data_IF_134459268477
#
_entry.id   IF_134459268477
#
_cell.length_a   1.000
_cell.length_b   1.000
_cell.length_c   1.000
_cell.angle_alpha   90.00
_cell.angle_beta   90.00
_cell.angle_gamma   90.00
#
_symmetry.space_group_name_H-M   'P 1'
#
loop_
_entity.id
_entity.type
_entity.pdbx_description
1 polymer ?
#
# COMPACT_ATOMS: atom_id res chain seq x y z
N UNK A 1 4.26 -28.85 5.03
CA UNK A 1 4.81 -28.74 6.04
C UNK A 1 6.30 -27.66 5.69
N UNK A 2 6.29 -26.44 5.70
CA UNK A 2 5.80 -25.30 7.43
C UNK A 2 4.86 -24.49 6.13
N UNK A 3 4.48 -23.84 7.01
CA UNK A 3 3.26 -23.13 6.51
C UNK A 3 5.00 -21.60 6.57
N UNK A 4 4.40 -20.27 5.59
CA UNK A 4 5.61 -19.45 5.86
C UNK A 4 4.22 -18.37 6.85
N UNK A 5 4.55 -18.39 7.46
CA UNK A 5 3.80 -17.29 9.01
C UNK A 5 5.47 -16.14 8.90
N UNK A 6 5.62 -15.31 7.71
CA UNK A 6 6.15 -14.26 7.66
C UNK A 6 4.96 -13.15 8.49
N UNK A 7 5.26 -12.47 9.97
CA UNK A 7 4.35 -11.26 10.50
C UNK A 7 3.91 -10.31 9.35
N UNK A 8 2.76 -10.43 9.03
CA UNK A 8 1.91 -9.71 7.42
C UNK A 8 2.28 -8.29 8.58
N UNK A 9 3.21 -7.71 7.59
CA UNK A 9 3.30 -6.47 6.99
C UNK A 9 1.94 -6.14 6.52
N UNK A 10 1.11 -5.49 6.81
CA UNK A 10 -0.41 -5.42 6.33
C UNK A 10 -0.47 -4.65 4.67
N UNK A 11 -0.30 -6.06 3.63
CA UNK A 11 -0.48 -5.76 2.72
C UNK A 11 -1.95 -4.29 2.44
N UNK A 12 -1.28 -3.46 1.69
CA UNK A 12 -2.99 -2.61 2.09
C UNK A 12 -4.26 -3.11 0.56
N UNK A 13 -5.40 -3.35 0.87
CA UNK A 13 -6.51 -3.65 0.43
C UNK A 13 -7.27 -3.12 -0.45
N UNK A 14 -7.68 -3.30 -1.39
CA UNK A 14 -9.20 -2.41 -1.72
C UNK A 14 -10.14 -2.01 -1.10
N UNK A 15 -10.62 -3.19 0.09
CA UNK A 15 -11.69 -3.56 1.33
C UNK A 15 -11.53 -2.71 2.72
N UNK A 16 -9.74 -2.16 2.72
CA UNK A 16 -8.86 -1.58 3.79
C UNK A 16 -9.21 -0.24 3.45
N UNK A 17 -8.59 0.45 2.23
CA UNK A 17 -8.98 1.32 1.61
C UNK A 17 -10.48 1.41 1.33
N UNK A 18 -11.78 1.09 1.42
CA UNK A 18 -12.97 1.40 1.18
C UNK A 18 -13.14 1.51 2.92
N UNK A 19 -12.98 0.69 3.66
CA UNK A 19 -13.29 1.24 5.14
C UNK A 19 -12.81 2.24 5.76
N UNK A 20 -11.69 2.77 5.18
CA UNK A 20 -11.11 4.26 5.55
C UNK A 20 -12.15 5.79 5.10
N UNK A 21 -13.03 5.21 4.39
CA UNK A 21 -13.77 6.47 3.97
C UNK A 21 -14.45 7.39 4.80
N UNK A 22 -14.23 8.60 4.91
CA UNK A 22 -14.54 9.62 5.81
C UNK A 22 -14.09 9.17 6.84
N UNK A 23 -12.99 8.96 7.47
CA UNK A 23 -12.29 8.85 8.62
C UNK A 23 -10.34 9.31 7.94
N UNK A 24 -9.57 8.62 8.39
CA UNK A 24 -8.37 9.30 7.55
C UNK A 24 -7.92 9.75 6.27
N UNK A 25 -7.65 10.34 5.80
CA UNK A 25 -7.15 10.73 4.75
C UNK A 25 -6.14 9.95 4.05
N UNK A 26 -6.51 9.27 2.72
CA UNK A 26 -5.69 8.49 2.10
C UNK A 26 -4.22 9.50 1.05
N UNK A 27 -3.36 9.24 1.42
CA UNK A 27 -2.06 9.28 0.69
C UNK A 27 -1.98 8.38 -0.78
N UNK A 28 -2.05 9.20 -1.72
CA UNK A 28 -1.86 8.88 -3.04
C UNK A 28 -0.46 9.17 -3.89
N UNK A 29 0.30 8.81 -4.23
CA UNK A 29 1.25 9.09 -5.51
C UNK A 29 1.26 8.50 -6.32
N UNK A 30 1.96 8.84 -7.57
CA UNK A 30 2.27 8.24 -9.17
C UNK A 30 3.66 7.71 -8.88
N UNK A 31 3.89 6.38 -9.43
CA UNK A 31 5.25 6.06 -9.69
C UNK A 31 5.24 5.37 -11.30
N UNK A 32 5.93 5.62 -11.64
CA UNK A 32 6.49 5.04 -13.42
C UNK A 32 7.49 3.94 -13.12
N UNK A 33 8.46 3.86 -12.51
CA UNK A 33 9.55 3.30 -12.42
C UNK A 33 9.86 2.81 -11.05
N UNK A 34 10.48 1.50 -11.18
CA UNK A 34 11.13 0.76 -9.35
C UNK A 34 11.68 1.55 -8.73
N UNK A 35 12.73 2.06 -9.11
CA UNK A 35 13.44 3.10 -7.84
C UNK A 35 12.70 4.26 -6.71
N UNK A 36 11.82 4.55 -7.89
CA UNK A 36 10.77 5.57 -7.47
C UNK A 36 9.55 4.91 -6.43
N UNK A 37 8.59 4.19 -7.23
CA UNK A 37 7.99 2.87 -5.99
C UNK A 37 8.56 2.19 -5.10
N UNK A 38 9.94 2.34 -5.09
CA UNK A 38 10.10 1.56 -3.67
C UNK A 38 10.52 2.48 -2.74
N UNK A 39 11.15 3.82 -3.04
CA UNK A 39 11.04 4.59 -2.22
C UNK A 39 10.19 5.38 -1.32
N UNK A 40 8.87 4.88 -2.30
CA UNK A 40 7.97 5.61 -1.62
C UNK A 40 6.88 5.06 -0.60
N UNK A 41 6.92 3.05 -0.86
CA UNK A 41 6.49 2.52 -0.42
C UNK A 41 5.58 2.73 0.95
N UNK A 42 6.86 2.85 1.99
CA UNK A 42 6.53 2.76 3.10
C UNK A 42 6.18 4.38 3.95
N UNK A 43 5.85 5.31 2.53
CA UNK A 43 5.09 6.64 2.79
C UNK A 43 3.75 6.33 2.64
N UNK A 44 3.12 6.04 1.27
CA UNK A 44 2.01 6.10 1.21
C UNK A 44 1.17 4.97 0.89
N UNK A 45 -0.33 4.86 0.78
CA UNK A 45 -1.24 4.00 0.70
C UNK A 45 -1.60 3.54 -0.28
N UNK A 46 -1.28 4.06 -1.27
CA UNK A 46 -1.52 3.28 -2.55
C UNK A 46 -0.40 4.27 -4.01
N UNK A 47 0.09 3.52 -4.57
CA UNK A 47 0.38 3.77 -6.02
C UNK A 47 -0.30 3.84 -7.36
N UNK A 48 -0.26 4.63 -8.05
CA UNK A 48 -1.22 4.61 -8.87
C UNK A 48 -0.08 4.87 -9.92
N UNK A 49 -0.12 4.24 -11.01
CA UNK A 49 0.33 3.83 -12.77
C UNK A 49 -0.55 4.57 -13.16
N UNK A 50 -0.38 5.98 -13.53
CA UNK A 50 -1.41 6.80 -14.97
C UNK A 50 -1.25 6.98 -15.78
#
# INVERSE_FOLDING_TARGET
>A
MAPDASGADPRISASSIRLRKGGEPIVCLTAYTYPIARLLDDHVDLLLVG
#
